data_IF_512117994422
#
_entry.id   IF_512117994422
#
_cell.length_a   1.000
_cell.length_b   1.000
_cell.length_c   1.000
_cell.angle_alpha   90.00
_cell.angle_beta   90.00
_cell.angle_gamma   90.00
#
_symmetry.space_group_name_H-M   'P 1'
#
loop_
_entity.id
_entity.type
_entity.pdbx_description
1 polymer ?
#
# COMPACT_ATOMS: atom_id res chain seq x y z
N UNK A 1 31.34 -46.81 -1.39
CA UNK A 1 31.04 -48.01 -2.23
C UNK A 1 29.70 -47.46 -3.08
N UNK A 2 30.16 -48.00 -4.27
CA UNK A 2 29.80 -47.25 -5.87
C UNK A 2 28.73 -48.46 -5.75
N UNK A 3 27.15 -48.44 -5.64
CA UNK A 3 25.92 -48.98 -6.18
C UNK A 3 25.73 -48.22 -8.12
N UNK A 4 25.71 -48.66 -8.86
CA UNK A 4 25.26 -48.98 -9.87
C UNK A 4 24.36 -49.57 -10.57
N UNK A 5 23.18 -49.37 -10.79
CA UNK A 5 22.02 -50.44 -11.48
C UNK A 5 21.47 -49.64 -13.03
N UNK A 6 22.14 -50.60 -14.10
CA UNK A 6 21.82 -49.87 -15.06
C UNK A 6 20.22 -50.75 -15.78
N UNK A 7 19.66 -50.37 -17.09
CA UNK A 7 18.36 -50.01 -17.74
C UNK A 7 17.65 -51.66 -17.99
N UNK A 8 16.56 -51.53 -18.11
CA UNK A 8 15.84 -52.15 -19.10
C UNK A 8 14.69 -51.13 -19.16
N UNK A 9 13.82 -51.38 -20.34
CA UNK A 9 14.04 -51.72 -21.72
C UNK A 9 12.63 -51.14 -22.58
N UNK A 10 12.99 -50.47 -23.64
CA UNK A 10 11.96 -49.81 -24.48
C UNK A 10 11.24 -51.20 -25.10
N UNK A 11 9.97 -50.38 -25.06
CA UNK A 11 8.82 -50.52 -26.03
C UNK A 11 8.49 -49.61 -26.61
N UNK A 12 8.17 -49.76 -27.78
CA UNK A 12 7.72 -48.78 -29.11
C UNK A 12 6.59 -48.51 -28.86
N UNK A 13 5.26 -47.16 -29.83
CA UNK A 13 4.11 -46.88 -29.65
C UNK A 13 4.36 -45.80 -29.80
N UNK A 14 4.45 -45.65 -31.65
CA UNK A 14 4.44 -44.74 -32.48
C UNK A 14 4.27 -43.07 -32.50
N UNK A 15 5.04 -42.53 -33.70
CA UNK A 15 5.44 -41.06 -33.97
C UNK A 15 3.81 -40.79 -33.94
N UNK A 16 3.68 -38.87 -33.51
CA UNK A 16 3.06 -38.32 -34.10
C UNK A 16 3.87 -37.15 -33.69
N UNK A 17 4.79 -36.58 -34.77
CA UNK A 17 5.86 -35.24 -34.55
C UNK A 17 4.92 -34.15 -35.26
N UNK A 18 5.17 -33.36 -34.34
CA UNK A 18 5.21 -31.74 -34.58
C UNK A 18 6.35 -31.14 -34.10
N UNK A 19 7.46 -30.68 -34.86
CA UNK A 19 8.16 -29.39 -34.67
C UNK A 19 7.33 -27.91 -34.11
N UNK A 20 7.90 -26.93 -33.53
CA UNK A 20 9.25 -26.78 -33.10
C UNK A 20 8.75 -25.69 -31.83
N UNK A 21 9.51 -25.35 -31.28
CA UNK A 21 10.76 -24.74 -31.62
C UNK A 21 11.64 -24.55 -30.06
N UNK A 22 12.94 -24.08 -30.59
CA UNK A 22 13.87 -23.70 -29.10
C UNK A 22 14.35 -22.23 -28.76
N UNK A 23 14.69 -22.24 -27.99
CA UNK A 23 16.00 -21.07 -27.31
C UNK A 23 14.75 -19.96 -26.72
N UNK A 24 15.42 -20.22 -25.01
CA UNK A 24 15.51 -19.91 -24.57
C UNK A 24 14.96 -18.72 -23.52
N UNK A 25 15.00 -18.34 -22.13
CA UNK A 25 15.49 -17.09 -21.68
C UNK A 25 14.62 -16.78 -20.16
N UNK A 26 15.43 -17.61 -18.97
CA UNK A 26 15.19 -16.83 -18.23
C UNK A 26 13.69 -16.67 -17.34
N UNK A 27 13.43 -17.69 -16.00
CA UNK A 27 12.99 -17.50 -14.75
C UNK A 27 12.44 -16.18 -14.53
N UNK A 28 11.18 -16.14 -14.03
CA UNK A 28 10.79 -15.02 -13.08
C UNK A 28 9.18 -15.04 -12.60
N UNK A 29 8.70 -16.00 -13.12
CA UNK A 29 7.11 -16.12 -12.96
C UNK A 29 6.33 -16.53 -11.17
N UNK A 30 7.66 -16.23 -10.13
CA UNK A 30 6.67 -16.83 -8.72
C UNK A 30 6.65 -15.05 -7.59
N UNK A 31 7.31 -14.19 -8.46
CA UNK A 31 7.12 -12.88 -7.53
C UNK A 31 5.65 -12.02 -7.78
N UNK A 32 5.16 -12.08 -8.64
CA UNK A 32 3.94 -11.59 -9.35
C UNK A 32 3.04 -11.24 -8.50
N UNK A 33 2.17 -12.70 -7.54
CA UNK A 33 1.08 -12.47 -7.50
C UNK A 33 0.64 -12.11 -5.91
N UNK A 34 1.52 -11.83 -5.09
CA UNK A 34 1.64 -10.94 -4.08
C UNK A 34 1.16 -9.29 -4.14
N UNK A 35 1.73 -8.64 -5.04
CA UNK A 35 1.94 -7.17 -4.99
C UNK A 35 -0.02 -6.71 -5.63
N UNK A 36 -0.26 -7.56 -6.38
CA UNK A 36 -1.88 -7.27 -6.57
C UNK A 36 -2.71 -6.99 -5.50
N UNK A 37 -2.71 -8.06 -4.41
CA UNK A 37 -3.42 -8.02 -3.02
C UNK A 37 -3.07 -6.75 -2.15
N UNK A 38 -2.00 -5.89 -2.19
CA UNK A 38 -2.05 -4.44 -1.56
C UNK A 38 -2.43 -3.07 -2.54
N UNK A 39 -2.70 -3.85 -3.92
CA UNK A 39 -3.36 -2.52 -4.69
C UNK A 39 -4.74 -2.56 -4.53
N UNK A 40 -5.39 -1.66 -3.96
CA UNK A 40 -6.67 -1.13 -4.18
C UNK A 40 -7.00 -1.03 -5.63
N UNK A 41 -7.84 -1.22 -6.21
CA UNK A 41 -8.51 -1.34 -7.43
C UNK A 41 -8.17 0.06 -8.28
N UNK A 42 -8.50 0.02 -9.36
CA UNK A 42 -8.58 1.38 -10.19
C UNK A 42 -9.34 2.60 -9.42
N UNK A 43 -8.30 3.43 -9.36
CA UNK A 43 -9.22 4.60 -7.89
C UNK A 43 -8.88 5.07 -6.62
N UNK A 44 -8.12 3.96 -5.92
CA UNK A 44 -7.20 3.93 -5.11
C UNK A 44 -6.66 5.51 -4.71
N UNK A 45 -6.49 5.50 -3.28
CA UNK A 45 -5.35 6.80 -3.18
C UNK A 45 -3.76 6.04 -2.99
N UNK A 46 -3.81 4.71 -3.40
CA UNK A 46 -2.35 4.55 -3.52
C UNK A 46 -2.07 2.76 -4.86
N UNK A 47 -1.07 3.19 -5.12
CA UNK A 47 -0.56 2.16 -6.18
C UNK A 47 0.42 0.97 -5.49
N UNK A 48 0.36 0.35 -5.30
CA UNK A 48 1.19 -1.00 -4.73
C UNK A 48 2.00 -1.12 -6.22
N UNK A 49 3.58 -1.02 -5.57
CA UNK A 49 4.63 -1.69 -6.95
C UNK A 49 5.99 -2.15 -6.07
N UNK A 50 5.77 -3.38 -6.68
CA UNK A 50 6.73 -4.70 -5.92
C UNK A 50 8.19 -4.63 -6.11
N UNK A 51 8.28 -4.32 -7.43
CA UNK A 51 9.89 -4.23 -7.75
C UNK A 51 10.28 -2.45 -7.01
N UNK A 52 11.54 -2.97 -6.11
CA UNK A 52 12.23 -1.53 -5.84
C UNK A 52 12.71 -0.73 -6.76
N UNK A 53 12.73 0.46 -6.88
CA UNK A 53 13.41 1.64 -7.96
C UNK A 53 14.24 2.02 -6.90
N UNK A 54 15.14 2.69 -7.90
CA UNK A 54 16.44 3.57 -7.63
C UNK A 54 16.14 4.41 -6.74
N UNK A 55 16.92 4.85 -6.15
CA UNK A 55 16.93 6.33 -5.04
C UNK A 55 15.85 6.20 -3.93
N UNK A 56 14.90 4.65 -4.20
CA UNK A 56 13.82 4.94 -2.66
C UNK A 56 14.67 3.71 -1.52
N UNK A 57 14.74 4.42 -0.44
CA UNK A 57 15.04 4.27 1.03
C UNK A 57 14.21 2.98 1.10
N UNK A 58 15.07 2.05 1.51
CA UNK A 58 13.95 0.56 2.13
C UNK A 58 13.67 0.68 3.48
N UNK A 59 12.35 0.45 3.83
CA UNK A 59 12.28 -0.12 4.97
C UNK A 59 12.05 -1.41 5.42
N UNK A 60 12.10 -1.86 6.94
CA UNK A 60 11.30 -2.93 7.35
C UNK A 60 12.25 -4.88 6.68
N UNK A 61 11.90 -5.50 6.77
CA UNK A 61 12.13 -6.65 6.59
C UNK A 61 11.11 -7.69 6.11
N UNK A 62 11.83 -8.46 5.46
CA UNK A 62 11.30 -9.77 5.22
C UNK A 62 11.27 -9.97 3.42
N UNK A 63 10.15 -10.74 2.75
CA UNK A 63 10.74 -11.30 1.76
C UNK A 63 9.42 -10.53 0.69
N UNK A 64 8.01 -10.33 1.33
CA UNK A 64 7.30 -9.27 0.82
C UNK A 64 7.52 -8.12 0.58
N UNK A 65 7.32 -7.24 -0.55
CA UNK A 65 8.16 -5.86 -0.31
C UNK A 65 7.05 -4.78 -1.57
N UNK A 66 6.76 -4.02 -1.25
CA UNK A 66 5.98 -2.67 -2.19
C UNK A 66 6.68 -1.49 -1.81
N UNK A 67 6.92 -0.50 -2.59
CA UNK A 67 7.05 0.79 -2.49
C UNK A 67 5.48 1.76 -3.30
N UNK A 68 4.90 2.12 -2.26
CA UNK A 68 3.84 3.58 -3.00
C UNK A 68 3.69 4.38 -3.84
N UNK A 69 2.80 4.54 -4.63
CA UNK A 69 2.59 5.94 -5.30
C UNK A 69 1.07 6.53 -5.06
N UNK A 70 1.04 7.59 -4.25
CA UNK A 70 0.43 8.25 -3.36
C UNK A 70 -0.21 9.17 -4.20
N UNK A 71 -1.43 9.00 -4.30
CA UNK A 71 -2.29 9.89 -4.98
C UNK A 71 -3.49 11.17 -4.17
N UNK A 72 -4.00 11.76 -4.74
CA UNK A 72 -4.98 12.60 -4.64
C UNK A 72 -5.99 12.02 -4.35
N UNK A 73 -6.98 11.39 -2.70
CA UNK A 73 -8.08 10.85 -3.37
C UNK A 73 -9.12 11.32 -4.40
N UNK A 74 -9.28 12.99 -4.24
CA UNK A 74 -10.36 13.24 -5.51
C UNK A 74 -9.63 13.81 -6.64
N UNK A 75 -8.09 14.42 -6.95
CA UNK A 75 -7.58 14.16 -8.18
C UNK A 75 -7.36 13.02 -8.86
N UNK A 76 -7.03 12.05 -8.27
CA UNK A 76 -5.79 10.94 -8.28
C UNK A 76 -4.90 11.18 -9.01
N UNK A 77 -4.11 12.49 -9.09
CA UNK A 77 -2.95 12.86 -9.15
C UNK A 77 -2.19 12.51 -8.33
N UNK A 78 -0.88 11.83 -9.07
CA UNK A 78 0.28 11.94 -7.70
C UNK A 78 0.74 12.77 -7.02
N UNK A 79 1.33 12.75 -5.94
CA UNK A 79 1.35 13.59 -4.57
C UNK A 79 2.83 14.08 -4.70
N UNK A 80 4.23 14.56 -5.31
CA UNK A 80 5.22 14.36 -5.13
C UNK A 80 5.44 15.45 -3.69
N UNK A 81 6.50 15.07 -3.15
CA UNK A 81 7.15 16.12 -2.22
C UNK A 81 6.58 15.98 -0.84
N UNK A 82 5.41 15.21 -0.81
CA UNK A 82 3.96 14.95 0.06
C UNK A 82 4.57 14.33 1.88
N UNK A 83 4.91 15.00 2.60
CA UNK A 83 4.68 13.76 3.66
C UNK A 83 3.69 13.27 3.87
N UNK A 84 3.73 12.07 3.99
CA UNK A 84 3.30 10.27 4.37
C UNK A 84 3.55 9.94 5.74
N UNK A 85 2.24 9.46 6.56
CA UNK A 85 2.73 8.28 7.54
C UNK A 85 2.15 6.83 6.80
N UNK A 86 3.06 5.64 6.68
CA UNK A 86 2.77 4.68 7.21
C UNK A 86 2.83 3.69 7.96
N UNK A 87 1.58 2.70 8.21
CA UNK A 87 1.77 2.24 9.50
C UNK A 87 1.02 0.72 8.59
N UNK A 88 1.93 -0.74 8.86
CA UNK A 88 1.56 -1.82 8.84
C UNK A 88 1.66 -2.29 9.83
N UNK A 89 0.47 -3.67 10.10
CA UNK A 89 -0.03 -4.03 11.25
C UNK A 89 0.32 -5.69 11.32
N UNK A 90 0.36 -6.54 11.75
CA UNK A 90 0.69 -8.16 11.57
C UNK A 90 -0.73 -8.90 11.21
N UNK A 91 -2.08 -8.41 11.38
CA UNK A 91 -3.07 -8.59 11.01
C UNK A 91 -4.24 -7.68 10.88
N UNK A 92 -5.18 -7.68 10.02
CA UNK A 92 -6.32 -7.05 9.86
C UNK A 92 -7.38 -6.06 10.94
N UNK A 93 -7.16 -6.46 12.11
CA UNK A 93 -7.57 -6.24 13.05
C UNK A 93 -6.70 -4.91 13.73
N UNK A 94 -5.27 -4.82 13.32
CA UNK A 94 -4.51 -3.65 13.37
C UNK A 94 -4.31 -3.73 14.77
N UNK A 95 -4.48 -4.89 15.88
CA UNK A 95 -4.18 -4.70 16.89
C UNK A 95 -2.49 -4.39 17.56
N UNK A 96 -1.83 -5.22 16.56
CA UNK A 96 -0.41 -4.68 16.81
C UNK A 96 0.53 -4.54 15.46
N UNK A 97 1.44 -3.65 15.70
CA UNK A 97 1.98 -2.54 14.79
C UNK A 97 3.00 -3.75 14.30
N UNK A 98 3.72 -3.59 13.01
CA UNK A 98 4.84 -4.27 12.50
C UNK A 98 6.22 -3.75 12.06
N UNK A 99 5.45 -2.42 11.15
CA UNK A 99 5.93 -1.02 10.93
C UNK A 99 5.52 -0.01 10.72
N UNK A 100 6.27 1.22 11.24
CA UNK A 100 6.20 2.62 10.81
C UNK A 100 7.19 3.10 10.02
N UNK A 101 6.43 3.66 9.13
CA UNK A 101 7.19 4.55 8.58
C UNK A 101 7.03 5.98 8.09
N UNK A 102 7.39 6.76 8.63
CA UNK A 102 6.93 7.99 8.45
C UNK A 102 8.14 9.08 7.02
N UNK A 103 7.63 9.90 6.15
CA UNK A 103 8.30 10.37 5.39
C UNK A 103 7.50 11.15 4.49
N UNK A 104 8.43 11.33 3.29
CA UNK A 104 8.34 12.50 2.26
C UNK A 104 8.15 11.22 0.77
N UNK A 105 7.11 11.58 0.13
CA UNK A 105 7.09 11.20 -1.15
C UNK A 105 8.31 11.82 -2.39
N UNK A 106 8.76 11.15 -3.06
CA UNK A 106 10.05 11.89 -4.23
C UNK A 106 9.36 12.57 -5.29
N UNK A 107 9.88 13.09 -6.23
CA UNK A 107 9.20 13.80 -7.26
C UNK A 107 8.20 13.16 -8.13
N UNK A 108 8.11 11.77 -8.07
CA UNK A 108 7.12 10.80 -8.80
C UNK A 108 5.96 10.75 -7.71
N UNK A 109 5.82 10.72 -5.94
CA UNK A 109 4.78 10.40 -5.34
C UNK A 109 4.63 9.39 -5.13
N UNK A 110 6.42 8.54 -5.19
CA UNK A 110 6.64 7.34 -4.23
C UNK A 110 7.02 7.35 -3.31
N UNK A 111 6.86 6.57 -2.16
CA UNK A 111 7.41 6.21 -0.86
C UNK A 111 8.45 5.68 -1.20
N UNK A 112 8.99 5.23 0.37
CA UNK A 112 9.62 4.20 0.88
C UNK A 112 9.20 3.07 0.20
N UNK A 113 10.38 1.73 -0.11
CA UNK A 113 10.24 0.25 -0.18
C UNK A 113 10.03 -0.14 0.90
N UNK A 114 9.10 -0.50 1.28
CA UNK A 114 8.74 -1.11 2.61
C UNK A 114 8.90 -2.53 2.11
N UNK A 115 9.12 -3.20 3.30
CA UNK A 115 9.06 -4.66 3.37
C UNK A 115 9.47 -5.56 4.77
N UNK A 116 7.70 -7.11 4.51
CA UNK A 116 7.47 -7.40 5.73
C UNK A 116 7.46 -8.69 5.33
N UNK A 117 7.58 -9.22 6.51
CA UNK A 117 7.48 -11.10 6.78
C UNK A 117 6.13 -11.13 6.12
N UNK A 118 5.12 -10.94 5.82
CA UNK A 118 3.66 -11.37 5.52
C UNK A 118 3.40 -10.48 4.05
N UNK A 119 2.23 -10.99 3.45
CA UNK A 119 1.84 -10.29 1.96
C UNK A 119 1.28 -9.18 2.82
N UNK A 120 2.22 -7.90 2.22
CA UNK A 120 1.39 -6.62 2.36
C UNK A 120 -0.20 -6.53 1.62
N UNK A 121 -1.43 -6.15 2.46
CA UNK A 121 -2.24 -6.49 2.25
C UNK A 121 -3.05 -4.92 2.68
N UNK A 122 -4.37 -4.52 2.15
CA UNK A 122 -4.57 -3.11 2.46
C UNK A 122 -5.18 -2.75 3.91
N UNK A 123 -5.80 -4.12 4.13
CA UNK A 123 -6.60 -4.47 5.21
C UNK A 123 -5.70 -4.41 6.47
N UNK A 124 -4.28 -4.59 6.14
CA UNK A 124 -3.50 -4.68 7.15
C UNK A 124 -2.57 -3.22 7.58
N UNK A 125 -3.25 -2.13 6.80
CA UNK A 125 -2.03 -1.20 6.63
C UNK A 125 -2.95 0.46 6.26
N UNK A 126 -2.15 1.63 6.87
CA UNK A 126 -2.64 2.82 6.76
C UNK A 126 -1.85 4.00 6.11
N UNK A 127 -1.71 4.10 5.09
CA UNK A 127 -1.17 4.68 4.76
C UNK A 127 -2.21 6.21 4.29
N UNK A 128 -1.39 7.06 4.64
CA UNK A 128 -2.43 8.48 4.72
C UNK A 128 -1.05 9.99 4.69
N UNK A 129 -1.60 10.54 3.93
CA UNK A 129 -0.84 12.30 4.13
C UNK A 129 -1.09 12.76 5.15
N UNK A 130 0.17 13.32 5.47
CA UNK A 130 0.29 13.95 6.92
C UNK A 130 0.42 15.72 6.09
N UNK A 131 -0.32 16.63 7.43
CA UNK A 131 -0.80 17.76 7.62
C UNK A 131 0.01 18.14 8.82
N UNK A 132 0.93 19.07 8.75
CA UNK A 132 2.07 19.88 9.40
C UNK A 132 2.97 18.80 10.25
N UNK A 133 3.34 19.44 11.83
CA UNK A 133 4.31 18.78 12.36
C UNK A 133 3.82 18.00 13.84
N UNK A 134 4.99 17.62 14.42
CA UNK A 134 4.88 17.20 15.67
C UNK A 134 4.30 15.75 16.28
N UNK A 135 4.57 15.98 17.83
CA UNK A 135 4.29 14.03 18.15
C UNK A 135 2.86 14.30 18.51
N UNK A 136 1.70 14.85 17.58
CA UNK A 136 0.47 14.65 18.27
C UNK A 136 -0.03 14.19 16.54
N UNK A 137 -0.23 13.16 16.54
CA UNK A 137 -1.27 12.97 14.86
C UNK A 137 -2.64 12.49 15.48
N UNK A 138 -3.58 13.29 14.75
CA UNK A 138 -5.06 12.40 14.80
C UNK A 138 -5.75 12.34 12.67
N UNK A 139 -6.02 11.34 12.75
CA UNK A 139 -6.80 10.57 11.43
C UNK A 139 -8.27 11.22 11.84
N UNK A 140 -9.02 12.04 11.20
CA UNK A 140 -10.53 12.30 10.86
C UNK A 140 -11.04 10.74 10.23
N UNK A 141 -12.22 10.48 10.72
CA UNK A 141 -12.80 9.71 10.08
C UNK A 141 -14.00 9.59 10.25
N UNK A 142 -15.04 9.73 9.29
CA UNK A 142 -16.73 9.92 9.48
C UNK A 142 -17.43 8.07 9.26
N UNK A 143 -18.06 7.46 10.19
CA UNK A 143 -18.64 6.32 10.18
C UNK A 143 -20.31 6.55 10.50
N UNK A 144 -20.56 5.67 9.33
CA UNK A 144 -21.96 5.95 9.51
C UNK A 144 -22.35 5.42 10.78
N UNK A 145 -23.60 6.25 11.39
CA UNK A 145 -24.17 5.89 12.94
C UNK A 145 -25.04 4.51 13.06
N UNK A 146 -25.36 3.95 11.41
CA UNK A 146 -26.47 2.65 11.78
C UNK A 146 -25.60 1.32 11.72
N UNK A 147 -24.32 1.53 11.01
CA UNK A 147 -23.30 0.06 11.52
C UNK A 147 -21.96 0.34 11.45
N UNK A 148 -21.36 1.91 12.01
CA UNK A 148 -20.21 2.28 12.29
C UNK A 148 -19.43 1.65 11.12
N UNK A 149 -19.91 1.70 9.73
CA UNK A 149 -18.90 1.58 9.03
C UNK A 149 -18.32 3.26 8.31
N UNK A 150 -17.06 3.26 7.85
CA UNK A 150 -16.38 4.25 7.78
C UNK A 150 -16.84 4.78 5.75
N UNK A 151 -17.29 6.21 5.72
CA UNK A 151 -17.33 6.33 4.55
C UNK A 151 -16.41 7.10 3.42
N UNK A 152 -16.19 6.42 2.48
CA UNK A 152 -15.18 6.35 1.75
C UNK A 152 -15.28 8.13 0.78
N UNK A 153 -14.37 8.85 0.22
CA UNK A 153 -14.42 9.96 -0.32
C UNK A 153 -15.45 10.81 0.20
N UNK A 154 -15.61 10.98 1.49
CA UNK A 154 -16.46 12.14 2.15
C UNK A 154 -15.56 13.61 1.92
N UNK A 155 -15.99 14.36 1.67
CA UNK A 155 -15.41 16.06 2.04
C UNK A 155 -15.52 16.09 3.12
N UNK A 156 -14.28 16.77 3.82
CA UNK A 156 -13.85 17.44 5.26
C UNK A 156 -13.26 18.68 5.23
N UNK A 157 -13.16 18.82 6.64
CA UNK A 157 -12.80 20.51 7.15
C UNK A 157 -11.88 19.90 7.94
N UNK A 158 -10.68 20.40 8.52
CA UNK A 158 -10.02 19.94 9.71
C UNK A 158 -9.52 21.73 10.13
N UNK A 159 -9.66 21.59 11.28
CA UNK A 159 -9.21 22.88 11.71
C UNK A 159 -8.85 22.78 13.03
N UNK A 160 -7.31 23.60 13.49
CA UNK A 160 -7.01 23.41 14.33
C UNK A 160 -4.94 23.83 14.28
N UNK A 161 -4.36 23.06 15.19
CA UNK A 161 -2.93 23.94 15.40
C UNK A 161 -2.46 24.37 14.22
N UNK A 162 -2.30 24.30 13.16
CA UNK A 162 -2.14 24.16 11.52
C UNK A 162 -2.88 25.30 10.81
N UNK A 163 -4.42 25.95 10.99
CA UNK A 163 -5.17 26.40 10.44
C UNK A 163 -5.84 25.17 9.50
N UNK A 164 -6.99 26.11 9.35
CA UNK A 164 -7.95 24.84 8.44
C UNK A 164 -7.04 24.42 7.12
N UNK A 165 -7.78 22.87 7.09
CA UNK A 165 -7.21 21.94 5.71
C UNK A 165 -8.77 21.53 5.12
N UNK A 166 -8.64 21.75 3.98
CA UNK A 166 -9.70 20.40 3.56
C UNK A 166 -9.20 19.71 2.56
N UNK A 167 -10.21 18.97 2.39
CA UNK A 167 -9.43 17.45 1.76
C UNK A 167 -10.71 16.48 1.31
N UNK A 168 -10.66 14.79 1.00
CA UNK A 168 -11.48 14.10 0.74
C UNK A 168 -10.94 13.07 1.21
N UNK A 169 -11.66 12.44 2.10
CA UNK A 169 -11.32 10.84 2.41
C UNK A 169 -10.67 9.55 1.21
N UNK A 170 -9.61 8.81 2.20
CA UNK A 170 -9.41 7.77 1.33
C UNK A 170 -10.58 6.93 1.13
N UNK A 171 -10.05 5.80 0.10
CA UNK A 171 -11.45 4.41 -0.24
C UNK A 171 -11.74 3.62 1.10
N UNK A 172 -10.68 3.59 2.21
CA UNK A 172 -11.24 3.48 3.88
C UNK A 172 -11.68 4.04 4.56
N UNK A 173 -11.93 5.72 4.07
CA UNK A 173 -12.71 6.71 4.90
C UNK A 173 -11.92 7.41 5.92
N UNK A 174 -10.48 7.37 5.65
CA UNK A 174 -9.33 7.98 6.67
C UNK A 174 -9.07 9.66 5.72
N UNK A 175 -9.08 10.10 6.70
CA UNK A 175 -8.68 11.64 5.94
C UNK A 175 -6.91 11.72 6.30
N UNK A 176 -6.28 12.75 6.43
CA UNK A 176 -5.14 13.07 6.22
C UNK A 176 -4.88 12.89 8.23
N UNK A 177 -3.71 12.59 7.89
CA UNK A 177 -2.72 12.99 9.33
C UNK A 177 -2.90 13.65 9.58
N UNK A 178 -3.52 15.20 11.19
CA UNK A 178 -3.36 16.26 11.17
C UNK A 178 -2.03 16.48 12.23
N UNK A 179 -0.98 16.53 12.04
CA UNK A 179 -0.12 16.76 13.31
C UNK A 179 0.12 18.20 13.79
N UNK A 180 0.24 18.15 15.52
CA UNK A 180 0.84 19.15 16.05
C UNK A 180 1.81 18.90 17.12
N UNK A 181 2.19 20.03 16.82
CA UNK A 181 3.44 20.12 18.18
C UNK A 181 3.19 20.16 19.49
N UNK A 182 2.32 20.78 19.96
CA UNK A 182 1.66 20.12 21.26
C UNK A 182 -0.11 19.75 21.37
N UNK A 183 -0.80 19.20 22.32
CA UNK A 183 -1.58 19.08 22.50
C UNK A 183 -2.79 19.64 22.04
N UNK A 184 -3.90 19.82 21.03
CA UNK A 184 -4.46 21.10 20.84
C UNK A 184 -5.85 20.29 20.28
N UNK A 185 -6.86 21.93 20.53
CA UNK A 185 -8.15 20.96 19.95
C UNK A 185 -8.27 21.34 18.68
N UNK A 186 -8.37 20.16 17.70
CA UNK A 186 -8.99 19.62 16.75
C UNK A 186 -10.34 19.48 15.84
N UNK A 187 -10.81 20.45 15.67
CA UNK A 187 -12.11 20.57 14.81
C UNK A 187 -12.60 19.50 13.33
N UNK A 188 -13.51 18.96 13.65
CA UNK A 188 -13.59 18.13 12.05
C UNK A 188 -14.55 18.53 11.77
N UNK A 189 -15.43 19.08 10.42
CA UNK A 189 -16.54 18.40 9.63
C UNK A 189 -16.34 17.98 8.28
N UNK A 190 -17.33 17.28 8.34
CA UNK A 190 -17.85 15.94 6.84
C UNK A 190 -18.78 17.23 6.06
N UNK A 191 -18.88 17.33 5.39
CA UNK A 191 -19.61 17.66 3.93
C UNK A 191 -20.24 16.84 3.52
N UNK A 192 -21.76 16.70 3.72
CA UNK A 192 -22.93 16.15 2.79
C UNK A 192 -22.25 16.31 1.58
N UNK A 193 -21.87 15.36 0.92
CA UNK A 193 -22.25 15.13 -0.39
C UNK A 193 -23.81 15.13 -1.06
N UNK A 194 -24.35 16.60 -2.06
CA UNK A 194 -25.87 16.17 -1.81
C UNK A 194 -26.06 15.72 -3.20
N UNK A 195 -27.45 15.25 -2.91
CA UNK A 195 -27.61 14.00 -3.49
C UNK A 195 -27.77 14.24 -5.62
#
# INVERSE_FOLDING_TARGET
MTIKIDRAALVRGACVALMAALAGGCANTTGQQNAQQAAAGSGSSYTCNPTPADGLVTAGTGINGCYFVLHDPETKQPLPNTHYAFALYTSAAQDNQELEVEGTTDAQGRTAYVRSAAAIDAARMVLVRTIGDGPTGRIPVLVRPQDGKRIPFAKYKVTGCNGPYEGTTDETGRGVMYRCNAQSKIAVSFYQSRP
#
